data_IF_957981381382
#
_entry.id   IF_957981381382
#
_cell.length_a   1.000
_cell.length_b   1.000
_cell.length_c   1.000
_cell.angle_alpha   90.00
_cell.angle_beta   90.00
_cell.angle_gamma   90.00
#
_symmetry.space_group_name_H-M   'P 1'
#
loop_
_entity.id
_entity.type
_entity.pdbx_description
1 polymer ?
#
# COMPACT_ATOMS: atom_id res chain seq x y z
N UNK A 1 11.04 -6.11 3.13
CA UNK A 1 10.87 -5.17 2.49
C UNK A 1 9.02 -3.94 2.73
N UNK A 2 8.06 -4.49 2.34
CA UNK A 2 7.11 -4.17 2.04
C UNK A 2 6.77 -3.42 3.84
N UNK A 3 6.74 -4.07 4.61
CA UNK A 3 6.25 -3.92 5.46
C UNK A 3 7.12 -2.55 6.56
N UNK A 4 8.07 -2.70 6.64
CA UNK A 4 8.87 -1.66 7.28
C UNK A 4 8.28 -0.39 6.65
N UNK A 5 8.23 -0.18 4.93
CA UNK A 5 8.11 0.89 4.30
C UNK A 5 6.73 1.45 4.63
N UNK A 6 5.57 -0.04 5.49
CA UNK A 6 4.28 0.85 5.68
C UNK A 6 3.88 1.07 7.13
N UNK A 7 4.99 0.51 7.73
CA UNK A 7 4.86 0.82 9.27
C UNK A 7 5.91 2.24 9.06
N UNK A 8 6.77 3.01 8.30
CA UNK A 8 7.54 4.39 8.26
C UNK A 8 6.49 5.22 7.96
N UNK A 9 5.61 4.31 7.07
CA UNK A 9 4.45 5.44 6.22
C UNK A 9 3.65 5.46 7.38
N UNK A 10 2.71 4.84 8.00
CA UNK A 10 1.91 4.95 9.01
C UNK A 10 2.63 5.69 9.80
N UNK A 11 3.53 5.35 10.42
CA UNK A 11 4.03 6.87 11.58
C UNK A 11 3.81 8.23 10.88
N UNK A 12 4.61 8.16 9.64
CA UNK A 12 4.66 9.69 9.36
C UNK A 12 2.95 10.12 9.08
N UNK A 13 1.99 9.33 8.45
CA UNK A 13 1.04 9.47 8.72
C UNK A 13 0.44 10.15 9.97
N UNK A 14 0.20 9.78 10.96
CA UNK A 14 -0.21 9.72 12.15
C UNK A 14 0.47 11.20 12.95
N UNK A 15 1.79 11.79 12.60
CA UNK A 15 1.95 12.74 12.64
C UNK A 15 1.43 13.96 12.32
N UNK A 16 1.24 13.68 10.92
CA UNK A 16 0.82 14.85 9.94
C UNK A 16 -1.16 14.85 9.79
N UNK A 17 -1.43 13.86 10.28
CA UNK A 17 -3.17 13.95 10.08
C UNK A 17 -3.17 12.47 10.81
N UNK A 18 -4.75 12.30 10.44
CA UNK A 18 -5.49 11.05 10.80
C UNK A 18 -5.02 9.54 10.10
N UNK A 19 -4.48 9.11 10.57
CA UNK A 19 -3.93 7.72 9.81
C UNK A 19 -5.49 6.95 10.13
N UNK A 20 -6.03 6.46 8.43
CA UNK A 20 -7.55 5.99 8.58
C UNK A 20 -7.25 4.52 8.71
N UNK A 21 -6.53 3.55 7.65
CA UNK A 21 -6.13 2.25 7.72
C UNK A 21 -4.10 2.07 7.18
N UNK A 22 -3.70 1.22 7.12
CA UNK A 22 -2.56 0.87 6.88
C UNK A 22 -2.55 -0.85 6.65
N UNK A 23 -2.56 -1.26 5.66
CA UNK A 23 -3.00 -2.60 5.46
C UNK A 23 -1.61 -3.29 4.57
N UNK A 24 -1.39 -5.14 4.87
CA UNK A 24 -0.22 -5.16 4.13
C UNK A 24 -1.17 -6.36 3.76
N UNK A 25 -0.96 -6.79 2.13
CA UNK A 25 -1.46 -7.70 1.57
C UNK A 25 -0.21 -8.90 1.26
N UNK A 26 0.41 -10.00 1.71
CA UNK A 26 1.86 -10.26 1.41
C UNK A 26 1.54 -11.07 -0.02
N UNK A 27 0.47 -11.71 -0.33
CA UNK A 27 0.45 -12.44 -1.64
C UNK A 27 -1.18 -11.76 -2.10
N UNK A 28 -0.75 -10.80 -2.97
CA UNK A 28 -2.21 -10.20 -3.96
C UNK A 28 -2.69 -11.43 -4.97
N UNK A 29 -3.24 -11.88 -5.10
CA UNK A 29 -4.42 -12.71 -5.78
C UNK A 29 -4.42 -11.74 -7.35
N UNK A 30 -3.38 -12.90 -8.60
CA UNK A 30 -3.40 -12.22 -9.50
C UNK A 30 -4.73 -11.51 -10.00
N UNK A 31 -5.64 -11.74 -10.25
CA UNK A 31 -6.98 -11.00 -10.83
C UNK A 31 -7.16 -9.27 -9.63
N UNK A 32 -6.32 -9.25 -8.96
CA UNK A 32 -6.44 -7.94 -8.09
C UNK A 32 -5.90 -7.08 -9.18
N UNK A 33 -4.78 -7.36 -9.74
CA UNK A 33 -3.86 -6.71 -10.65
C UNK A 33 -4.54 -5.77 -11.69
N UNK A 34 -5.94 -6.56 -12.58
CA UNK A 34 -6.49 -6.02 -13.20
C UNK A 34 -7.58 -5.25 -13.10
N UNK A 35 -8.20 -5.64 -11.49
CA UNK A 35 -9.45 -4.99 -11.33
C UNK A 35 -8.84 -3.60 -10.59
N UNK A 36 -8.00 -3.30 -10.11
CA UNK A 36 -7.26 -2.60 -8.85
C UNK A 36 -6.10 -1.74 -9.13
N UNK A 37 -5.75 -0.90 -8.91
CA UNK A 37 -4.35 0.22 -9.22
C UNK A 37 -3.61 -0.46 -8.63
N UNK A 38 -2.99 -1.54 -7.82
CA UNK A 38 -2.41 -1.84 -7.36
C UNK A 38 -0.38 -1.78 -8.01
N UNK A 39 -0.48 -1.04 -8.80
CA UNK A 39 1.12 -1.03 -9.36
C UNK A 39 0.75 0.34 -10.35
N UNK A 40 1.85 1.03 -9.51
CA UNK A 40 1.93 2.84 -10.15
C UNK A 40 2.48 2.60 -12.08
N UNK A 41 1.35 3.33 -12.26
CA UNK A 41 1.27 2.75 -13.30
C UNK A 41 2.64 2.81 -14.33
N UNK A 42 3.05 1.75 -15.06
CA UNK A 42 3.93 1.71 -16.10
C UNK A 42 2.85 1.16 -17.75
N UNK A 43 2.67 1.97 -18.58
CA UNK A 43 1.24 1.06 -19.54
C UNK A 43 2.44 0.44 -20.18
N UNK A 44 2.00 -0.51 -21.05
CA UNK A 44 1.72 -0.92 -22.30
C UNK A 44 0.45 -0.42 -22.59
#
# INVERSE_FOLDING_TARGET
AVRAAVDAGAAAAQRVGELISAHIIPRPHSDLEDRIPIRAGGGG
#
